data_IF_541506423348
#
_entry.id   IF_541506423348
#
_cell.length_a   1.000
_cell.length_b   1.000
_cell.length_c   1.000
_cell.angle_alpha   90.00
_cell.angle_beta   90.00
_cell.angle_gamma   90.00
#
_symmetry.space_group_name_H-M   'P 1'
#
loop_
_entity.id
_entity.type
_entity.pdbx_description
1 polymer ?
#
# COMPACT_ATOMS: atom_id res chain seq x y z
N UNK A 1 -67.94 19.03 -2.12
CA UNK A 1 -66.86 18.38 -1.60
C UNK A 1 -65.83 17.89 -2.37
N UNK A 2 -64.74 17.90 -2.50
CA UNK A 2 -63.81 17.99 -3.76
C UNK A 2 -63.43 16.76 -4.53
N UNK A 3 -63.74 16.91 -5.61
CA UNK A 3 -62.73 15.86 -6.51
C UNK A 3 -61.39 15.92 -6.41
N UNK A 4 -61.03 15.19 -6.89
CA UNK A 4 -59.13 15.78 -6.89
C UNK A 4 -58.82 14.11 -7.22
N UNK A 5 -57.80 14.53 -8.80
CA UNK A 5 -57.14 13.33 -9.26
C UNK A 5 -56.12 13.03 -8.54
N UNK A 6 -55.12 11.48 -9.21
CA UNK A 6 -54.12 11.01 -8.57
C UNK A 6 -53.22 11.53 -9.73
N UNK A 7 -52.19 12.15 -8.95
CA UNK A 7 -50.94 12.18 -9.53
C UNK A 7 -50.13 11.68 -9.87
N UNK A 8 -49.68 11.80 -11.38
CA UNK A 8 -48.78 10.70 -12.02
C UNK A 8 -47.27 11.42 -12.03
N UNK A 9 -46.50 10.10 -11.68
CA UNK A 9 -44.88 9.79 -12.40
C UNK A 9 -44.04 11.13 -11.21
N UNK A 10 -43.01 10.10 -10.32
CA UNK A 10 -41.74 10.45 -10.50
C UNK A 10 -40.80 9.41 -10.26
N UNK A 11 -40.16 8.60 -11.54
CA UNK A 11 -39.30 7.71 -11.47
C UNK A 11 -38.18 8.05 -10.41
N UNK A 12 -37.64 7.81 -9.06
CA UNK A 12 -36.19 7.87 -8.53
C UNK A 12 -35.54 7.20 -9.40
N UNK A 13 -35.18 7.55 -10.84
CA UNK A 13 -33.99 6.91 -11.55
C UNK A 13 -32.67 7.09 -9.94
N UNK A 14 -32.49 5.93 -9.91
CA UNK A 14 -31.41 5.73 -8.72
C UNK A 14 -30.48 5.20 -9.61
N UNK A 15 -29.86 6.37 -10.49
CA UNK A 15 -28.44 6.27 -11.23
C UNK A 15 -27.11 6.83 -10.59
N UNK A 16 -26.00 6.00 -10.38
CA UNK A 16 -24.78 6.81 -10.67
C UNK A 16 -24.21 7.07 -8.90
N UNK A 17 -23.81 6.44 -8.34
CA UNK A 17 -23.27 6.85 -7.25
C UNK A 17 -21.32 6.11 -7.14
N UNK A 18 -21.81 5.35 -7.76
CA UNK A 18 -20.50 4.24 -7.88
C UNK A 18 -18.90 5.18 -7.81
N UNK A 19 -18.99 5.11 -9.05
CA UNK A 19 -17.80 5.81 -9.86
C UNK A 19 -16.87 7.42 -9.39
N UNK A 20 -18.03 8.60 -9.17
CA UNK A 20 -17.58 9.20 -8.25
C UNK A 20 -16.70 8.91 -6.80
N UNK A 21 -17.09 7.74 -6.33
CA UNK A 21 -16.21 7.11 -5.10
C UNK A 21 -14.84 7.25 -5.32
N UNK A 22 -15.09 6.06 -7.06
CA UNK A 22 -13.29 5.20 -6.64
C UNK A 22 -12.66 6.44 -7.49
N UNK A 23 -12.42 7.99 -7.75
CA UNK A 23 -11.57 8.70 -8.23
C UNK A 23 -11.39 8.83 -7.54
N UNK A 24 -12.06 9.54 -6.41
CA UNK A 24 -11.85 10.51 -5.43
C UNK A 24 -11.02 9.50 -4.35
N UNK A 25 -10.65 8.18 -4.19
CA UNK A 25 -10.42 7.58 -3.67
C UNK A 25 -8.99 7.06 -3.67
N UNK A 26 -8.63 6.95 -5.26
CA UNK A 26 -8.05 6.53 -6.01
C UNK A 26 -6.59 8.10 -5.50
N UNK A 27 -6.68 9.89 -5.65
CA UNK A 27 -6.49 10.34 -6.05
C UNK A 27 -5.42 10.70 -4.06
N UNK A 28 -6.51 9.92 -3.33
CA UNK A 28 -5.98 10.26 -1.92
C UNK A 28 -5.14 9.42 -1.32
N UNK A 29 -4.96 8.10 -2.35
CA UNK A 29 -4.07 7.47 -2.28
C UNK A 29 -2.40 7.84 -3.14
N UNK A 30 -2.55 8.25 -3.91
CA UNK A 30 -1.67 9.15 -5.26
C UNK A 30 -0.73 9.82 -4.35
N UNK A 31 -1.52 10.92 -3.18
CA UNK A 31 -0.88 11.91 -2.40
C UNK A 31 -0.65 11.58 -1.35
N UNK A 32 -0.63 10.20 -0.63
CA UNK A 32 -0.36 9.75 0.20
C UNK A 32 1.24 8.56 -0.18
N UNK A 33 1.10 8.25 -1.00
CA UNK A 33 2.33 7.44 -1.53
C UNK A 33 3.74 8.70 -1.85
N UNK A 34 3.12 9.80 -2.23
CA UNK A 34 3.70 10.59 -3.19
C UNK A 34 4.75 11.56 -2.11
N UNK A 35 3.89 11.73 -0.62
CA UNK A 35 4.40 11.56 0.40
C UNK A 35 5.16 10.89 1.70
N UNK A 36 5.07 9.78 1.24
CA UNK A 36 6.01 8.44 1.38
C UNK A 36 7.36 8.43 1.15
N UNK A 37 7.18 8.57 -0.35
CA UNK A 37 8.25 8.52 -0.54
C UNK A 37 9.19 9.69 -0.77
N UNK A 38 8.34 10.42 -0.39
CA UNK A 38 9.56 12.26 -0.34
C UNK A 38 10.38 12.05 1.54
N UNK A 39 9.25 11.36 2.38
CA UNK A 39 9.82 10.92 3.59
C UNK A 39 10.98 9.98 3.64
N UNK A 40 10.84 9.08 2.40
CA UNK A 40 12.20 7.87 2.71
C UNK A 40 13.18 8.75 1.90
N UNK A 41 13.13 9.96 0.95
CA UNK A 41 14.45 10.28 0.92
C UNK A 41 14.92 10.94 1.42
N UNK A 42 14.22 11.83 2.43
CA UNK A 42 14.59 12.34 3.27
C UNK A 42 15.36 11.49 4.23
N UNK A 43 15.21 10.65 4.76
CA UNK A 43 15.69 9.36 5.42
C UNK A 43 17.12 8.77 4.89
N UNK A 44 17.41 9.01 3.57
CA UNK A 44 18.40 8.83 2.86
C UNK A 44 19.16 9.86 2.82
N UNK A 45 19.11 11.04 3.06
CA UNK A 45 19.89 11.94 2.99
C UNK A 45 20.60 12.40 4.07
N UNK A 46 19.31 12.54 5.15
CA UNK A 46 20.04 12.31 6.20
C UNK A 46 21.00 11.01 6.78
N UNK A 47 20.88 9.62 6.51
CA UNK A 47 21.93 8.48 6.68
C UNK A 47 23.20 9.12 5.29
N UNK A 48 23.15 9.38 4.77
CA UNK A 48 24.67 10.09 3.90
C UNK A 48 25.16 11.32 4.42
N UNK A 49 24.29 11.93 4.65
CA UNK A 49 24.85 13.21 5.40
C UNK A 49 25.82 12.44 7.26
N UNK A 50 25.18 11.30 7.76
CA UNK A 50 25.42 11.06 9.19
C UNK A 50 26.75 9.61 8.62
N UNK A 51 26.99 9.58 7.58
CA UNK A 51 28.23 8.76 7.31
C UNK A 51 29.25 9.86 6.87
N UNK A 52 28.86 10.57 5.95
CA UNK A 52 30.12 11.79 6.53
C UNK A 52 30.68 12.04 7.18
N UNK A 53 29.94 12.39 8.14
CA UNK A 53 30.25 13.30 9.63
C UNK A 53 31.20 11.90 10.16
N UNK A 54 30.53 10.82 10.46
CA UNK A 54 31.32 9.55 10.83
C UNK A 54 33.16 9.53 10.54
N UNK A 55 32.91 9.26 9.04
CA UNK A 55 34.25 9.89 8.38
C UNK A 55 35.38 10.80 9.39
N UNK A 56 35.05 11.50 9.94
CA UNK A 56 35.63 12.89 10.96
C UNK A 56 36.12 12.16 12.24
N UNK A 57 35.50 11.29 12.73
CA UNK A 57 35.57 10.39 13.92
C UNK A 57 37.27 9.90 13.99
N UNK A 58 38.12 10.43 15.61
CA UNK A 58 39.66 9.77 15.36
C UNK A 58 40.51 10.81 14.37
N UNK A 59 39.93 11.64 13.37
CA UNK A 59 40.56 12.84 13.12
C UNK A 59 41.26 14.04 13.37
N UNK A 60 41.87 14.73 12.92
CA UNK A 60 42.10 15.99 13.55
C UNK A 60 40.86 16.72 14.01
N UNK A 61 39.99 17.16 13.35
CA UNK A 61 38.69 17.77 13.22
C UNK A 61 37.69 16.92 14.44
N UNK A 62 37.67 15.82 14.78
CA UNK A 62 37.02 15.31 16.39
C UNK A 62 37.15 16.17 17.29
N UNK A 63 35.87 16.43 17.91
CA UNK A 63 35.79 17.74 19.07
C UNK A 63 34.71 17.52 19.10
N UNK A 64 33.82 17.58 20.79
CA UNK A 64 32.83 17.56 21.34
C UNK A 64 31.66 17.91 20.68
N UNK A 65 31.73 19.10 19.92
CA UNK A 65 31.13 19.41 19.45
C UNK A 65 30.27 18.76 18.12
N UNK A 66 31.41 18.14 17.17
CA UNK A 66 31.43 17.47 16.17
C UNK A 66 30.77 15.96 16.50
N UNK A 67 30.66 14.81 17.86
CA UNK A 67 30.20 14.32 17.67
C UNK A 67 29.02 14.07 18.67
N UNK A 68 28.94 15.72 19.43
CA UNK A 68 27.44 15.47 19.44
C UNK A 68 26.37 16.26 18.46
N UNK A 69 26.77 16.55 17.77
CA UNK A 69 26.23 16.81 16.27
C UNK A 69 25.84 15.39 15.19
N UNK A 70 27.10 14.28 15.73
CA UNK A 70 26.58 13.33 15.23
C UNK A 70 25.86 12.20 15.89
N UNK A 71 25.59 12.21 17.10
CA UNK A 71 24.82 11.70 18.21
C UNK A 71 23.38 12.27 17.81
N UNK A 72 22.95 13.77 17.40
CA UNK A 72 21.73 14.22 17.40
C UNK A 72 21.50 13.58 16.08
N UNK A 73 22.00 13.80 14.97
CA UNK A 73 21.91 13.21 13.47
C UNK A 73 21.38 11.89 13.80
N UNK A 74 22.10 10.68 14.25
CA UNK A 74 21.98 9.38 14.29
C UNK A 74 20.08 9.55 15.03
N UNK A 75 19.86 10.06 16.56
CA UNK A 75 18.81 9.90 17.15
C UNK A 75 17.61 10.31 16.18
N UNK A 76 18.08 11.22 15.31
CA UNK A 76 16.96 12.00 14.23
C UNK A 76 16.66 10.83 13.13
N UNK A 77 17.94 10.18 12.36
CA UNK A 77 17.57 9.15 11.58
C UNK A 77 16.41 7.90 11.88
N UNK A 78 16.98 7.32 13.28
CA UNK A 78 16.32 6.35 13.80
C UNK A 78 14.41 6.88 14.86
N UNK A 79 14.74 7.86 14.64
CA UNK A 79 13.33 8.47 14.62
C UNK A 79 12.05 8.37 13.54
N UNK A 80 13.09 9.34 12.39
CA UNK A 80 12.04 9.15 10.65
C UNK A 80 12.22 7.82 10.56
N UNK A 81 13.15 7.05 10.76
CA UNK A 81 12.75 5.21 10.18
C UNK A 81 11.58 5.02 10.95
N UNK A 82 11.34 5.00 12.36
CA UNK A 82 10.20 4.66 12.94
C UNK A 82 9.21 5.33 12.76
N UNK A 83 9.29 6.35 12.30
CA UNK A 83 7.92 7.45 12.04
C UNK A 83 7.41 7.26 10.61
N UNK A 84 8.31 6.34 9.58
CA UNK A 84 8.03 6.30 8.41
C UNK A 84 7.54 4.75 8.06
N UNK A 85 8.56 3.79 9.21
CA UNK A 85 8.22 2.38 8.94
C UNK A 85 6.51 2.06 9.57
N UNK A 86 5.87 2.92 10.31
CA UNK A 86 4.18 2.80 11.11
C UNK A 86 3.45 3.24 9.66
N UNK A 87 3.99 4.01 8.63
CA UNK A 87 3.09 4.31 7.87
C UNK A 87 3.29 3.48 6.51
N UNK A 88 4.78 2.71 6.12
CA UNK A 88 4.95 1.79 4.97
C UNK A 88 4.66 0.48 5.62
N UNK A 89 4.77 -0.09 7.27
CA UNK A 89 4.41 -1.19 7.10
C UNK A 89 3.27 -2.05 6.92
N UNK A 90 2.08 -1.23 7.27
CA UNK A 90 0.72 -1.79 7.01
C UNK A 90 0.51 -1.87 5.59
N UNK A 91 0.87 -1.13 4.43
CA UNK A 91 0.62 -1.10 3.10
C UNK A 91 1.69 -2.24 2.73
N UNK A 92 2.63 -2.85 2.82
CA UNK A 92 3.32 -4.05 3.10
C UNK A 92 2.84 -4.93 3.07
N UNK A 93 2.27 -5.56 4.29
CA UNK A 93 1.60 -6.47 5.18
C UNK A 93 0.35 -6.38 3.96
N UNK A 94 -0.35 -5.74 3.57
CA UNK A 94 -1.96 -5.24 2.93
C UNK A 94 -1.47 -6.20 1.40
N UNK A 95 -0.61 -5.44 1.07
CA UNK A 95 0.39 -6.64 -0.70
C UNK A 95 0.13 -7.77 -0.40
N UNK A 96 1.36 -8.09 0.18
CA UNK A 96 1.73 -9.77 0.52
C UNK A 96 0.07 -10.65 0.96
N UNK A 97 -0.68 -10.02 1.78
CA UNK A 97 -1.81 -10.54 2.01
C UNK A 97 -2.63 -10.64 0.64
N UNK A 98 -2.75 -9.56 0.09
CA UNK A 98 -3.32 -10.10 -1.81
C UNK A 98 -2.55 -10.86 -2.31
N UNK A 99 -1.53 -10.33 -2.13
CA UNK A 99 -0.32 -11.67 -3.30
C UNK A 99 -0.64 -12.64 -2.71
N UNK A 100 -0.60 -13.15 -1.53
CA UNK A 100 -0.85 -14.95 -1.07
C UNK A 100 -2.21 -15.41 -1.41
N UNK A 101 -3.31 -14.12 -1.34
CA UNK A 101 -4.95 -14.69 -1.57
C UNK A 101 -4.70 -14.77 -3.32
N UNK A 102 -4.44 -14.35 -4.08
CA UNK A 102 -3.97 -14.60 -5.72
C UNK A 102 -3.35 -15.62 -6.10
N UNK A 103 -2.24 -15.72 -5.37
CA UNK A 103 -1.38 -17.44 -5.23
C UNK A 103 -2.58 -18.41 -4.97
N UNK A 104 -2.75 -18.57 -3.75
CA UNK A 104 -3.81 -19.30 -3.13
C UNK A 104 -5.27 -19.60 -4.61
N UNK A 105 -5.73 -18.47 -4.61
CA UNK A 105 -6.55 -18.82 -5.54
C UNK A 105 -6.44 -19.23 -7.40
N UNK A 106 -5.28 -19.07 -7.82
CA UNK A 106 -4.53 -19.55 -8.88
C UNK A 106 -3.85 -20.92 -8.70
N UNK A 107 -3.80 -21.65 -7.30
CA UNK A 107 -3.47 -22.74 -7.05
C UNK A 107 -4.95 -23.87 -7.74
N UNK A 108 -5.82 -23.20 -6.44
CA UNK A 108 -7.36 -23.87 -6.71
C UNK A 108 -7.97 -24.06 -8.21
N UNK A 109 -7.53 -23.15 -8.58
CA UNK A 109 -8.08 -22.91 -10.12
C UNK A 109 -7.28 -24.15 -11.22
N UNK A 110 -6.14 -24.22 -10.88
CA UNK A 110 -5.50 -25.19 -11.18
C UNK A 110 -5.46 -26.42 -11.32
N UNK A 111 -6.28 -26.40 -9.07
CA UNK A 111 -6.73 -28.33 -9.73
C UNK A 111 -7.66 -28.82 -9.87
N UNK A 112 -9.01 -27.62 -9.76
CA UNK A 112 -10.21 -27.77 -10.68
C UNK A 112 -9.85 -27.69 -11.71
N UNK A 113 -9.46 -27.44 -12.51
CA UNK A 113 -9.08 -27.68 -14.47
C UNK A 113 -8.57 -28.97 -14.33
N UNK A 114 -7.44 -29.54 -13.44
CA UNK A 114 -7.06 -31.13 -13.06
C UNK A 114 -8.31 -32.20 -13.38
N UNK A 115 -9.28 -31.75 -12.36
CA UNK A 115 -9.69 -32.51 -11.72
C UNK A 115 -11.08 -32.91 -12.88
N UNK A 116 -11.47 -31.74 -13.31
CA UNK A 116 -12.20 -31.31 -14.59
C UNK A 116 -11.76 -32.21 -15.82
N UNK A 117 -10.59 -32.32 -15.71
CA UNK A 117 -10.24 -33.04 -17.18
C UNK A 117 -9.86 -34.55 -16.83
N UNK A 118 -9.74 -35.12 -15.74
CA UNK A 118 -9.64 -36.42 -15.33
C UNK A 118 -10.81 -36.44 -15.53
N UNK A 119 -11.90 -36.38 -14.83
CA UNK A 119 -13.44 -36.53 -15.31
C UNK A 119 -13.82 -36.53 -16.72
N UNK A 120 -13.52 -35.56 -17.67
CA UNK A 120 -13.83 -35.88 -19.13
C UNK A 120 -13.05 -36.96 -19.99
N UNK A 121 -11.60 -37.33 -19.26
CA UNK A 121 -11.34 -38.62 -19.82
C UNK A 121 -11.72 -40.02 -19.41
N UNK A 122 -12.70 -40.24 -18.07
CA UNK A 122 -13.16 -40.82 -17.32
C UNK A 122 -14.57 -41.60 -17.81
N UNK A 123 -15.37 -41.00 -19.00
CA UNK A 123 -16.43 -41.25 -19.04
C UNK A 123 -16.21 -42.53 -20.93
N UNK A 124 -15.15 -42.50 -21.30
CA UNK A 124 -15.36 -43.38 -22.60
C UNK A 124 -14.32 -45.01 -22.10
N UNK A 125 -15.20 -45.30 -21.18
CA UNK A 125 -14.93 -46.98 -20.88
C UNK A 125 -16.18 -47.38 -20.21
N UNK A 126 -17.14 -48.00 -21.51
CA UNK A 126 -18.31 -48.83 -20.84
C UNK A 126 -18.47 -49.03 -21.89
N UNK A 127 -18.49 -50.39 -22.83
CA UNK A 127 -18.96 -51.24 -24.08
C UNK A 127 -20.03 -51.73 -23.44
#
# INVERSE_FOLDING_TARGET
>A
MTDSAIPSVSNVQTYSHAASHSQVQTQIQDDRNEKTEKQIQDINNQVAQFRDLLINIGQPRDCPELREKIRRLRRNCVEACKNTSQLILPQVRSVNKTLNLLISGSEIGRQAGKKLKRQKQGETEND
#
